data_IF_496608235186
#
_entry.id   IF_496608235186
#
_cell.length_a   1.000
_cell.length_b   1.000
_cell.length_c   1.000
_cell.angle_alpha   90.00
_cell.angle_beta   90.00
_cell.angle_gamma   90.00
#
_symmetry.space_group_name_H-M   'P 1'
#
loop_
_entity.id
_entity.type
_entity.pdbx_description
1 polymer ?
#
# COMPACT_ATOMS: atom_id res chain seq x y z
N UNK A 1 -43.62 -49.02 -69.90
CA UNK A 1 -44.42 -48.13 -69.18
C UNK A 1 -45.64 -47.95 -69.57
N UNK A 2 -46.35 -47.95 -68.35
CA UNK A 2 -47.94 -48.00 -68.47
C UNK A 2 -48.62 -46.28 -68.24
N UNK A 3 -48.20 -45.46 -69.21
CA UNK A 3 -48.74 -44.33 -69.23
C UNK A 3 -50.24 -44.45 -69.51
N UNK A 4 -50.92 -43.98 -68.93
CA UNK A 4 -52.55 -43.41 -69.35
C UNK A 4 -52.78 -43.33 -70.83
N UNK A 5 -53.61 -44.64 -71.56
CA UNK A 5 -53.68 -44.57 -72.85
C UNK A 5 -54.80 -44.28 -73.25
N UNK A 6 -55.37 -43.28 -73.17
CA UNK A 6 -56.54 -42.89 -73.90
C UNK A 6 -56.75 -42.61 -75.40
N UNK A 7 -57.97 -44.25 -76.23
CA UNK A 7 -57.69 -43.62 -77.03
C UNK A 7 -59.09 -42.79 -78.04
N UNK A 8 -59.60 -42.18 -76.90
CA UNK A 8 -60.60 -40.89 -77.54
C UNK A 8 -60.99 -40.45 -76.21
N UNK A 9 -60.88 -40.38 -75.34
CA UNK A 9 -61.64 -39.64 -73.96
C UNK A 9 -60.02 -37.95 -73.78
N UNK A 10 -60.88 -36.90 -74.33
CA UNK A 10 -59.38 -35.52 -73.74
C UNK A 10 -59.59 -36.00 -71.73
N UNK A 11 -57.93 -36.00 -71.67
CA UNK A 11 -58.35 -35.60 -70.07
C UNK A 11 -57.63 -34.47 -70.03
N UNK A 12 -58.58 -33.50 -69.37
CA UNK A 12 -58.21 -32.66 -69.53
C UNK A 12 -57.58 -32.30 -68.19
N UNK A 13 -56.81 -31.54 -67.63
CA UNK A 13 -56.06 -31.09 -67.32
C UNK A 13 -55.63 -29.74 -66.28
N UNK A 14 -56.37 -29.82 -66.01
CA UNK A 14 -57.03 -28.07 -65.10
C UNK A 14 -55.08 -27.57 -64.97
N UNK A 15 -54.70 -26.70 -65.31
CA UNK A 15 -53.12 -25.76 -65.08
C UNK A 15 -54.23 -24.68 -64.34
N UNK A 16 -54.73 -24.42 -63.74
CA UNK A 16 -55.21 -23.07 -62.56
C UNK A 16 -53.78 -22.60 -62.22
N UNK A 17 -53.95 -21.43 -62.01
CA UNK A 17 -52.69 -20.56 -61.19
C UNK A 17 -52.94 -21.18 -59.65
N UNK A 18 -51.61 -21.75 -59.99
CA UNK A 18 -51.05 -22.20 -58.65
C UNK A 18 -50.97 -23.57 -58.64
N UNK A 19 -51.60 -24.22 -59.50
CA UNK A 19 -52.09 -25.85 -59.64
C UNK A 19 -50.71 -26.78 -58.97
N UNK A 20 -49.70 -26.10 -58.78
CA UNK A 20 -48.29 -27.38 -59.02
C UNK A 20 -48.08 -28.05 -60.05
N UNK A 21 -48.57 -27.60 -61.25
CA UNK A 21 -48.59 -28.86 -62.64
C UNK A 21 -47.64 -27.65 -63.11
N UNK A 22 -47.00 -28.12 -64.06
CA UNK A 22 -46.37 -27.00 -65.48
C UNK A 22 -46.24 -27.93 -66.65
N UNK A 23 -46.27 -27.43 -68.01
CA UNK A 23 -46.45 -28.16 -68.66
C UNK A 23 -44.72 -27.60 -69.99
N UNK A 24 -43.82 -27.94 -69.39
CA UNK A 24 -42.61 -28.06 -69.98
C UNK A 24 -42.24 -28.86 -71.14
N UNK A 25 -41.40 -28.80 -72.36
CA UNK A 25 -41.46 -29.17 -73.78
C UNK A 25 -42.62 -30.26 -73.82
N UNK A 26 -43.76 -30.03 -73.52
CA UNK A 26 -45.00 -30.89 -73.90
C UNK A 26 -44.74 -32.31 -73.15
N UNK A 27 -44.73 -32.08 -71.69
CA UNK A 27 -44.37 -32.84 -70.69
C UNK A 27 -45.24 -32.08 -69.83
N UNK A 28 -46.24 -33.06 -68.71
CA UNK A 28 -46.92 -32.35 -67.79
C UNK A 28 -45.98 -33.12 -66.76
N UNK A 29 -45.56 -32.20 -66.22
CA UNK A 29 -44.79 -32.21 -64.78
C UNK A 29 -44.67 -31.43 -63.88
N UNK A 30 -44.42 -31.72 -62.47
CA UNK A 30 -44.86 -30.93 -60.96
C UNK A 30 -43.96 -29.62 -61.52
N UNK A 31 -44.46 -28.68 -60.88
CA UNK A 31 -43.80 -27.15 -60.98
C UNK A 31 -42.82 -27.24 -59.93
N UNK A 32 -41.37 -26.96 -60.26
CA UNK A 32 -40.38 -26.77 -59.04
C UNK A 32 -39.92 -25.40 -58.74
N UNK A 33 -39.87 -25.28 -57.97
CA UNK A 33 -39.50 -23.47 -57.27
C UNK A 33 -39.79 -23.76 -55.70
N UNK A 34 -40.09 -22.47 -55.10
CA UNK A 34 -40.11 -22.17 -53.65
C UNK A 34 -41.74 -21.46 -53.77
N UNK A 35 -42.36 -21.44 -54.38
CA UNK A 35 -43.72 -21.15 -54.37
C UNK A 35 -44.63 -22.04 -53.83
N UNK A 36 -45.97 -21.42 -53.69
CA UNK A 36 -47.01 -21.91 -53.09
C UNK A 36 -47.53 -23.04 -54.41
N UNK A 37 -47.66 -24.41 -53.71
CA UNK A 37 -47.75 -25.62 -54.75
C UNK A 37 -46.52 -26.17 -55.70
N UNK A 38 -45.58 -25.47 -55.25
CA UNK A 38 -44.33 -26.27 -56.21
C UNK A 38 -43.89 -27.09 -54.99
N UNK A 39 -43.31 -27.62 -56.08
CA UNK A 39 -42.30 -28.92 -55.16
C UNK A 39 -40.51 -28.46 -55.00
N UNK A 40 -40.77 -28.34 -53.64
CA UNK A 40 -39.12 -27.90 -53.55
C UNK A 40 -38.04 -28.33 -54.69
N UNK A 41 -37.30 -27.28 -55.32
CA UNK A 41 -36.22 -27.69 -55.83
C UNK A 41 -34.81 -26.91 -55.28
N UNK A 42 -34.02 -28.48 -55.63
CA UNK A 42 -33.07 -28.70 -54.67
C UNK A 42 -31.39 -28.08 -55.75
N UNK A 43 -30.82 -27.56 -55.54
CA UNK A 43 -29.64 -26.92 -56.18
C UNK A 43 -28.26 -28.36 -55.85
N UNK A 44 -27.85 -27.86 -56.99
CA UNK A 44 -26.74 -29.07 -57.16
C UNK A 44 -26.00 -28.75 -55.89
N UNK A 45 -24.96 -29.62 -55.05
CA UNK A 45 -24.46 -29.55 -53.97
C UNK A 45 -25.24 -29.62 -52.69
N UNK A 46 -26.42 -30.00 -52.48
CA UNK A 46 -27.18 -30.53 -51.60
C UNK A 46 -26.44 -31.24 -51.00
N UNK A 47 -25.69 -31.68 -49.51
CA UNK A 47 -25.35 -33.20 -48.98
C UNK A 47 -26.10 -33.23 -48.06
N UNK A 48 -25.46 -34.30 -47.14
CA UNK A 48 -25.66 -34.31 -45.76
C UNK A 48 -25.34 -33.63 -44.89
N UNK A 49 -25.90 -33.14 -43.82
CA UNK A 49 -25.25 -32.19 -42.85
C UNK A 49 -25.38 -30.90 -43.61
N UNK A 50 -26.05 -30.47 -44.85
CA UNK A 50 -25.83 -29.34 -44.67
C UNK A 50 -27.77 -28.37 -44.06
N UNK A 51 -27.29 -27.35 -44.21
CA UNK A 51 -28.38 -25.71 -43.83
C UNK A 51 -28.83 -26.01 -44.78
N UNK A 52 -30.73 -25.68 -45.17
CA UNK A 52 -30.81 -25.51 -46.30
C UNK A 52 -31.17 -24.13 -46.36
N UNK A 53 -31.07 -23.14 -47.32
CA UNK A 53 -31.39 -22.09 -47.64
C UNK A 53 -31.90 -21.77 -48.71
N UNK A 54 -33.04 -20.70 -48.89
CA UNK A 54 -33.96 -20.49 -50.15
C UNK A 54 -32.70 -19.43 -50.80
N UNK A 55 -32.14 -19.93 -52.05
CA UNK A 55 -31.87 -18.48 -52.88
C UNK A 55 -32.13 -18.72 -53.87
N UNK A 56 -32.60 -17.34 -54.47
CA UNK A 56 -34.22 -17.39 -55.47
C UNK A 56 -35.00 -18.15 -55.55
N UNK A 57 -35.00 -18.92 -56.69
CA UNK A 57 -36.41 -20.57 -56.88
C UNK A 57 -35.63 -21.81 -56.73
N UNK A 58 -34.64 -21.39 -55.75
CA UNK A 58 -34.24 -22.87 -55.53
C UNK A 58 -33.91 -23.11 -53.70
N UNK A 59 -33.92 -24.72 -53.81
CA UNK A 59 -33.43 -24.80 -52.09
C UNK A 59 -31.79 -24.91 -52.09
N UNK A 60 -30.96 -24.14 -51.87
CA UNK A 60 -29.24 -24.58 -51.70
C UNK A 60 -28.74 -25.21 -50.27
N UNK A 61 -28.05 -25.94 -50.54
CA UNK A 61 -27.12 -26.46 -49.19
C UNK A 61 -26.33 -25.20 -48.76
N UNK A 62 -26.12 -25.06 -47.45
CA UNK A 62 -25.09 -24.70 -46.58
C UNK A 62 -24.16 -25.10 -45.55
N UNK A 63 -23.08 -25.10 -45.89
CA UNK A 63 -21.97 -25.42 -44.50
C UNK A 63 -22.28 -25.08 -43.53
N UNK A 64 -21.50 -25.89 -42.59
CA UNK A 64 -21.95 -24.97 -41.54
C UNK A 64 -20.82 -23.86 -40.78
N UNK A 65 -19.88 -23.71 -41.98
CA UNK A 65 -19.21 -22.82 -42.24
C UNK A 65 -19.92 -21.42 -42.96
N UNK A 66 -20.89 -21.82 -43.86
CA UNK A 66 -21.30 -20.90 -44.60
C UNK A 66 -21.93 -19.93 -43.88
N UNK A 67 -22.84 -20.82 -43.25
CA UNK A 67 -23.99 -20.13 -42.30
C UNK A 67 -23.17 -19.34 -41.36
N UNK A 68 -22.60 -19.27 -41.03
CA UNK A 68 -21.73 -18.99 -39.57
C UNK A 68 -20.86 -17.57 -40.41
N UNK A 69 -20.79 -18.00 -41.16
CA UNK A 69 -20.04 -16.45 -42.57
C UNK A 69 -21.78 -15.42 -42.80
N UNK A 70 -22.69 -16.33 -42.89
CA UNK A 70 -23.67 -15.18 -43.65
C UNK A 70 -24.42 -14.66 -42.37
N UNK A 71 -24.43 -14.88 -41.17
CA UNK A 71 -24.88 -14.40 -40.54
C UNK A 71 -23.90 -13.92 -39.51
N UNK A 72 -23.01 -13.53 -39.93
CA UNK A 72 -21.89 -12.68 -39.61
C UNK A 72 -21.38 -13.16 -37.53
N UNK A 73 -21.57 -14.92 -37.79
CA UNK A 73 -21.24 -15.12 -36.30
C UNK A 73 -20.05 -15.87 -36.47
N UNK A 74 -19.34 -16.22 -35.19
CA UNK A 74 -18.07 -16.53 -35.45
C UNK A 74 -18.10 -18.23 -34.86
N UNK A 75 -17.10 -18.39 -35.50
CA UNK A 75 -17.13 -20.50 -35.38
C UNK A 75 -16.94 -20.62 -33.68
N UNK A 76 -17.37 -22.06 -33.47
CA UNK A 76 -17.46 -22.52 -31.97
C UNK A 76 -15.99 -22.45 -31.64
N UNK A 77 -14.79 -22.27 -32.12
CA UNK A 77 -13.88 -22.54 -31.39
C UNK A 77 -12.95 -21.48 -31.48
N UNK A 78 -13.75 -20.35 -31.51
CA UNK A 78 -13.06 -18.72 -31.16
C UNK A 78 -12.80 -18.32 -32.70
N UNK A 79 -12.98 -17.26 -32.98
CA UNK A 79 -12.72 -16.41 -34.42
C UNK A 79 -11.82 -15.19 -33.60
N UNK A 80 -10.88 -14.67 -34.04
CA UNK A 80 -10.13 -13.74 -34.32
C UNK A 80 -11.42 -12.63 -34.80
N UNK A 81 -12.38 -13.02 -35.60
CA UNK A 81 -13.08 -11.73 -36.24
C UNK A 81 -14.26 -11.47 -35.11
N UNK A 82 -14.41 -11.47 -33.90
CA UNK A 82 -15.72 -10.91 -32.93
C UNK A 82 -15.09 -9.51 -33.01
N UNK A 83 -15.81 -8.76 -34.06
CA UNK A 83 -15.67 -7.42 -33.79
C UNK A 83 -16.25 -6.39 -33.44
N UNK A 84 -17.73 -7.40 -33.36
CA UNK A 84 -18.40 -6.48 -32.45
C UNK A 84 -19.17 -6.97 -31.63
N UNK A 85 -19.31 -7.36 -30.05
CA UNK A 85 -20.67 -7.88 -29.62
C UNK A 85 -21.27 -6.76 -28.78
N UNK A 86 -22.04 -7.42 -28.32
CA UNK A 86 -23.25 -6.23 -27.64
C UNK A 86 -22.85 -6.41 -25.95
N UNK A 87 -23.86 -6.13 -24.95
CA UNK A 87 -23.56 -6.47 -23.92
C UNK A 87 -23.49 -7.32 -23.49
N UNK A 88 -22.47 -8.55 -23.15
CA UNK A 88 -22.53 -9.83 -22.41
C UNK A 88 -23.35 -9.84 -21.64
N UNK A 89 -23.95 -10.18 -20.67
CA UNK A 89 -24.99 -9.90 -19.69
C UNK A 89 -24.97 -10.84 -18.63
N UNK A 90 -23.77 -12.16 -19.18
CA UNK A 90 -23.17 -12.95 -18.13
C UNK A 90 -22.72 -13.48 -18.27
N UNK A 91 -21.72 -14.59 -17.92
CA UNK A 91 -20.67 -14.94 -17.54
C UNK A 91 -19.50 -14.88 -17.37
N UNK A 92 -18.28 -16.06 -17.66
CA UNK A 92 -17.50 -16.11 -17.04
C UNK A 92 -16.00 -15.65 -18.32
N UNK A 93 -14.98 -14.98 -18.14
CA UNK A 93 -13.66 -15.00 -18.58
C UNK A 93 -12.51 -15.87 -17.96
N UNK A 94 -12.78 -17.35 -18.40
CA UNK A 94 -11.39 -18.49 -17.67
C UNK A 94 -10.14 -17.90 -18.45
N UNK A 95 -9.14 -18.72 -17.94
CA UNK A 95 -8.06 -18.59 -18.20
C UNK A 95 -7.61 -18.93 -19.90
N UNK A 96 -6.39 -18.04 -20.18
CA UNK A 96 -6.07 -17.74 -21.45
C UNK A 96 -6.16 -16.19 -22.15
N UNK A 97 -6.76 -15.41 -21.67
CA UNK A 97 -7.39 -14.67 -22.13
C UNK A 97 -5.81 -13.57 -21.74
N UNK A 98 -5.35 -12.99 -22.94
CA UNK A 98 -4.13 -12.33 -23.19
C UNK A 98 -4.14 -11.11 -22.46
N UNK A 99 -3.46 -10.17 -23.01
CA UNK A 99 -3.72 -8.70 -22.46
C UNK A 99 -5.02 -8.01 -22.89
N UNK A 100 -5.91 -7.29 -21.73
CA UNK A 100 -7.17 -7.13 -22.13
C UNK A 100 -7.47 -5.76 -22.02
N UNK A 101 -7.45 -5.00 -23.34
CA UNK A 101 -6.98 -3.70 -23.45
C UNK A 101 -8.39 -2.55 -23.74
N UNK A 102 -9.26 -2.18 -23.02
CA UNK A 102 -10.45 -1.64 -22.86
C UNK A 102 -10.40 -0.17 -23.26
N UNK A 103 -9.29 0.58 -23.79
CA UNK A 103 -8.80 1.38 -24.26
C UNK A 103 -9.15 3.09 -22.82
N UNK A 104 -9.62 3.95 -23.45
CA UNK A 104 -10.48 4.51 -22.18
C UNK A 104 -11.70 4.65 -21.68
N UNK A 105 -12.05 3.27 -21.42
CA UNK A 105 -12.84 2.69 -20.98
C UNK A 105 -12.59 2.42 -19.06
N UNK A 106 -13.83 2.58 -18.65
CA UNK A 106 -13.40 1.97 -17.14
C UNK A 106 -13.11 0.59 -17.16
N UNK A 107 -12.62 -0.18 -16.08
CA UNK A 107 -13.33 -1.46 -15.44
C UNK A 107 -13.62 -1.52 -14.06
N UNK A 108 -15.01 -1.44 -14.06
CA UNK A 108 -15.78 -1.43 -12.85
C UNK A 108 -16.08 -3.01 -12.64
N UNK A 109 -15.63 -3.03 -11.05
CA UNK A 109 -16.09 -4.71 -10.61
C UNK A 109 -16.29 -4.09 -8.84
N UNK A 110 -16.62 -5.27 -8.44
CA UNK A 110 -17.04 -5.28 -7.17
C UNK A 110 -15.31 -5.05 -6.33
N UNK A 111 -14.69 -6.17 -6.68
CA UNK A 111 -13.24 -6.87 -6.14
C UNK A 111 -12.56 -6.73 -7.30
N UNK A 112 -11.47 -6.11 -7.29
CA UNK A 112 -10.09 -6.24 -8.44
C UNK A 112 -8.97 -6.77 -7.42
N UNK A 113 -8.41 -7.84 -7.58
CA UNK A 113 -7.30 -8.77 -7.32
C UNK A 113 -6.38 -8.96 -8.25
N UNK A 114 -4.89 -8.63 -8.06
CA UNK A 114 -4.12 -8.13 -8.73
C UNK A 114 -2.75 -9.45 -7.76
N UNK A 115 -2.90 -10.19 -8.98
CA UNK A 115 -1.36 -11.60 -8.48
C UNK A 115 -0.04 -11.20 -8.09
N UNK A 116 0.35 -10.38 -9.56
CA UNK A 116 1.69 -9.93 -8.82
C UNK A 116 2.01 -8.57 -8.81
N UNK A 117 1.48 -7.63 -9.50
CA UNK A 117 1.21 -6.08 -9.61
C UNK A 117 0.20 -5.07 -10.22
N UNK A 118 -0.37 -4.00 -9.69
CA UNK A 118 -0.63 -3.02 -10.17
C UNK A 118 -0.19 -1.70 -10.62
N UNK A 119 0.31 -1.59 -11.72
CA UNK A 119 1.44 -0.59 -12.36
C UNK A 119 0.43 0.48 -13.20
N UNK A 120 1.12 1.58 -13.20
CA UNK A 120 0.69 2.79 -14.16
C UNK A 120 1.69 2.25 -15.69
N UNK A 121 0.63 2.99 -16.48
CA UNK A 121 1.30 2.77 -17.87
C UNK A 121 2.59 3.58 -18.19
N UNK A 122 3.00 4.56 -17.45
CA UNK A 122 4.23 5.37 -17.13
C UNK A 122 4.56 6.08 -15.96
N UNK A 123 5.47 6.43 -15.43
CA UNK A 123 6.21 7.00 -14.91
C UNK A 123 5.13 8.46 -14.71
N UNK A 124 4.77 8.27 -12.75
CA UNK A 124 3.62 9.30 -12.90
C UNK A 124 2.55 9.31 -13.91
N UNK A 125 2.03 8.97 -14.40
CA UNK A 125 1.12 8.19 -15.10
C UNK A 125 0.04 8.00 -14.61
N UNK A 126 -0.25 7.67 -13.55
CA UNK A 126 -1.91 7.09 -12.61
C UNK A 126 -2.18 7.68 -11.79
N UNK A 127 -2.77 7.86 -11.03
CA UNK A 127 -3.08 8.56 -9.87
C UNK A 127 -3.77 7.62 -9.08
N UNK A 128 -3.63 7.21 -7.48
CA UNK A 128 -5.03 6.45 -6.91
C UNK A 128 -5.64 7.26 -6.05
N UNK A 129 -6.89 6.91 -6.65
CA UNK A 129 -7.74 8.24 -6.40
C UNK A 129 -8.00 9.56 -6.74
N UNK A 130 -8.48 10.39 -6.35
CA UNK A 130 -9.02 11.99 -6.79
C UNK A 130 -9.34 12.79 -5.43
N UNK A 131 -9.15 14.34 -5.83
CA UNK A 131 -9.46 15.16 -4.56
C UNK A 131 -10.86 14.86 -4.33
N UNK A 132 -11.54 14.13 -4.85
CA UNK A 132 -13.09 13.39 -4.76
C UNK A 132 -13.60 12.43 -4.56
N UNK A 133 -12.85 11.73 -4.83
CA UNK A 133 -13.43 10.38 -4.68
C UNK A 133 -11.79 9.58 -4.19
N UNK A 134 -11.93 9.49 -2.86
CA UNK A 134 -11.24 9.24 -1.85
C UNK A 134 -10.85 7.65 -1.79
N UNK A 135 -10.00 7.28 -0.99
CA UNK A 135 -9.91 5.75 -0.75
C UNK A 135 -10.00 5.50 0.47
N UNK A 136 -10.75 4.61 1.29
CA UNK A 136 -11.13 4.56 2.35
C UNK A 136 -10.12 3.76 3.62
N UNK A 137 -9.42 3.07 3.24
CA UNK A 137 -8.08 2.82 3.92
C UNK A 137 -7.14 1.96 2.91
N UNK A 138 -6.13 1.71 3.33
CA UNK A 138 -5.45 0.82 2.53
C UNK A 138 -4.68 0.07 3.64
N UNK A 139 -4.67 -1.11 3.54
CA UNK A 139 -4.14 -1.69 4.38
C UNK A 139 -2.62 -2.45 3.72
N UNK A 140 -1.21 -1.93 4.48
CA UNK A 140 -0.40 -2.42 4.29
C UNK A 140 0.29 -3.49 5.05
N UNK A 141 0.81 -4.80 4.70
CA UNK A 141 1.37 -5.86 5.79
C UNK A 141 2.83 -5.70 6.46
N UNK A 142 2.83 -6.25 7.52
CA UNK A 142 3.79 -5.70 8.38
C UNK A 142 5.21 -5.81 7.49
N UNK A 143 6.00 -5.09 7.94
CA UNK A 143 7.42 -4.88 7.38
C UNK A 143 7.41 -4.31 5.77
N UNK A 144 6.01 -4.09 5.36
CA UNK A 144 5.89 -3.69 3.93
C UNK A 144 6.32 -2.05 4.20
N UNK A 145 6.85 -1.41 3.20
CA UNK A 145 7.26 -0.02 2.94
C UNK A 145 6.73 0.59 2.02
N UNK A 146 6.33 1.96 2.57
CA UNK A 146 5.70 2.69 0.81
C UNK A 146 7.34 3.80 0.79
N UNK A 147 7.57 3.33 -0.30
CA UNK A 147 8.46 3.98 -1.04
C UNK A 147 7.98 5.65 -1.40
N UNK A 148 8.72 6.48 -1.71
CA UNK A 148 8.39 7.72 -2.10
C UNK A 148 9.83 8.13 -2.95
N UNK A 149 9.92 8.52 -4.03
CA UNK A 149 10.63 9.38 -4.90
C UNK A 149 10.67 8.31 -5.71
N UNK A 150 11.81 8.62 -6.92
CA UNK A 150 12.28 7.76 -8.26
C UNK A 150 13.68 6.60 -7.57
N UNK A 151 14.20 7.30 -6.38
CA UNK A 151 15.35 6.63 -6.04
C UNK A 151 14.89 6.04 -4.43
N UNK A 152 13.99 6.03 -4.19
CA UNK A 152 13.50 5.45 -3.12
C UNK A 152 14.06 5.84 -1.89
N UNK A 153 13.97 7.15 -1.86
CA UNK A 153 14.71 7.59 -0.92
C UNK A 153 13.99 8.26 0.43
N UNK A 154 12.78 8.19 0.56
CA UNK A 154 12.22 8.06 1.73
C UNK A 154 11.18 6.65 1.63
N UNK A 155 10.50 5.95 3.02
CA UNK A 155 9.80 4.97 3.01
C UNK A 155 8.92 5.44 4.71
N UNK A 156 8.19 4.98 4.67
CA UNK A 156 7.05 5.04 5.62
C UNK A 156 7.01 3.34 6.10
N UNK A 157 7.23 2.34 6.99
CA UNK A 157 7.13 1.41 7.43
C UNK A 157 6.71 1.23 8.58
N UNK A 158 5.84 0.13 9.01
CA UNK A 158 5.63 -0.52 10.34
C UNK A 158 6.24 -1.24 10.96
N UNK A 159 7.24 -1.35 11.78
CA UNK A 159 8.11 -2.25 12.22
C UNK A 159 7.18 -2.95 13.25
N UNK A 160 7.12 -4.13 13.93
CA UNK A 160 7.04 -4.70 14.83
C UNK A 160 8.00 -5.78 15.24
N UNK A 161 9.06 -5.89 14.83
CA UNK A 161 10.75 -6.71 15.63
C UNK A 161 10.75 -5.78 16.77
N UNK A 162 10.35 -5.99 17.34
CA UNK A 162 10.72 -5.71 19.10
C UNK A 162 10.26 -4.52 20.19
N UNK A 163 9.85 -3.23 19.16
CA UNK A 163 8.79 -2.32 19.98
C UNK A 163 8.17 -1.90 18.16
N UNK A 164 6.47 -1.96 18.65
CA UNK A 164 5.67 -1.09 17.46
C UNK A 164 5.74 0.18 16.84
N UNK A 165 6.64 0.12 15.61
CA UNK A 165 6.97 2.14 15.17
C UNK A 165 6.43 2.10 14.33
N UNK A 166 6.30 3.54 14.12
CA UNK A 166 5.88 4.05 12.63
C UNK A 166 7.59 4.51 12.18
N UNK A 167 8.44 3.71 11.15
CA UNK A 167 9.25 4.63 11.08
C UNK A 167 9.31 5.23 9.39
N UNK A 168 9.62 6.61 9.75
CA UNK A 168 9.32 7.37 8.69
C UNK A 168 11.60 7.83 7.98
N UNK A 169 11.82 6.48 7.10
CA UNK A 169 12.97 6.34 6.87
C UNK A 169 13.51 7.45 5.57
N UNK A 170 14.73 8.07 5.82
CA UNK A 170 15.34 9.07 4.54
C UNK A 170 16.81 9.78 4.94
N UNK A 171 16.86 10.67 3.84
CA UNK A 171 18.31 10.94 4.29
C UNK A 171 18.04 12.17 5.28
N UNK A 172 16.54 12.81 4.97
CA UNK A 172 16.09 13.77 6.08
C UNK A 172 14.83 14.15 5.94
N UNK A 173 14.18 13.90 7.22
CA UNK A 173 12.31 13.52 6.86
C UNK A 173 12.30 15.32 7.41
N UNK A 174 11.54 16.21 6.87
CA UNK A 174 11.67 17.28 7.40
C UNK A 174 9.56 17.41 7.69
N UNK A 175 9.33 17.79 8.49
CA UNK A 175 8.11 18.17 9.02
C UNK A 175 7.51 19.74 8.81
N UNK A 176 7.11 19.89 7.87
CA UNK A 176 6.42 20.98 7.55
C UNK A 176 4.94 21.09 8.23
N UNK A 177 5.31 21.92 9.51
CA UNK A 177 3.80 22.29 9.86
C UNK A 177 3.56 23.99 9.55
N UNK A 178 2.28 23.93 9.32
CA UNK A 178 1.85 25.55 9.04
C UNK A 178 2.21 26.00 10.08
N UNK A 179 1.84 25.64 11.12
CA UNK A 179 1.89 26.35 12.59
C UNK A 179 3.18 26.40 13.43
N UNK A 180 4.76 25.74 12.60
CA UNK A 180 5.83 25.12 13.00
C UNK A 180 5.60 24.68 14.39
N UNK A 181 4.91 23.96 14.59
CA UNK A 181 4.50 23.32 16.15
C UNK A 181 5.39 21.89 15.59
N UNK A 182 5.94 21.05 16.30
CA UNK A 182 6.58 19.84 17.08
C UNK A 182 5.93 19.66 18.69
N UNK A 183 4.78 19.04 18.14
CA UNK A 183 3.82 18.19 19.42
C UNK A 183 4.90 17.29 19.64
N UNK A 184 5.60 17.64 20.52
CA UNK A 184 6.35 15.94 21.13
C UNK A 184 6.16 15.57 22.63
N UNK A 185 5.28 14.19 22.97
CA UNK A 185 4.36 14.43 24.02
C UNK A 185 5.09 13.23 24.72
N UNK A 186 6.16 13.92 25.56
CA UNK A 186 6.95 13.24 26.67
C UNK A 186 6.63 12.72 27.76
N UNK A 187 6.10 11.57 28.16
CA UNK A 187 5.79 10.82 29.42
C UNK A 187 6.41 11.43 30.61
N UNK A 188 6.00 12.32 31.49
CA UNK A 188 5.95 12.75 32.46
C UNK A 188 6.63 11.70 34.29
N UNK A 189 6.39 10.48 34.05
CA UNK A 189 6.51 9.53 34.55
C UNK A 189 6.57 7.94 34.11
N UNK A 190 8.07 8.15 33.23
CA UNK A 190 8.54 7.00 32.53
C UNK A 190 8.80 5.91 33.58
N UNK A 191 8.35 4.03 32.71
CA UNK A 191 8.76 3.40 33.21
C UNK A 191 10.16 3.21 34.24
N UNK A 192 10.30 2.67 35.43
CA UNK A 192 11.82 2.21 35.93
C UNK A 192 12.76 2.32 34.92
N UNK A 193 14.15 2.57 34.96
CA UNK A 193 15.05 2.22 33.98
C UNK A 193 14.71 2.70 32.37
N UNK A 194 13.50 3.81 32.42
CA UNK A 194 13.71 4.19 30.99
C UNK A 194 13.44 5.78 31.23
N UNK A 195 13.30 6.41 29.46
CA UNK A 195 13.69 8.04 29.71
C UNK A 195 12.33 8.30 28.60
N UNK A 196 12.48 9.59 28.45
CA UNK A 196 11.24 9.84 26.87
C UNK A 196 11.97 11.85 27.84
N UNK A 197 11.95 11.59 26.18
CA UNK A 197 12.60 13.01 26.22
C UNK A 197 13.93 12.82 24.56
N UNK A 198 14.25 14.32 24.90
CA UNK A 198 15.49 14.65 23.78
C UNK A 198 16.80 14.02 24.13
N UNK A 199 17.06 13.04 23.39
CA UNK A 199 18.60 12.06 23.49
C UNK A 199 19.50 12.28 22.32
N UNK A 200 20.59 12.31 22.76
CA UNK A 200 21.76 12.38 21.93
C UNK A 200 22.58 11.20 22.38
N UNK A 201 23.40 10.54 20.96
CA UNK A 201 24.50 9.82 21.37
C UNK A 201 26.09 10.14 21.88
N UNK A 202 26.51 10.24 22.58
CA UNK A 202 28.11 10.52 23.32
C UNK A 202 28.77 9.45 23.36
N UNK A 203 30.39 9.70 23.33
CA UNK A 203 30.85 8.58 24.30
C UNK A 203 31.32 9.25 25.65
N UNK A 204 31.11 7.87 26.44
CA UNK A 204 31.64 7.98 27.61
C UNK A 204 32.94 8.18 28.58
N UNK A 205 33.50 9.27 28.93
CA UNK A 205 35.21 9.12 29.27
C UNK A 205 35.02 8.43 30.41
N UNK A 206 34.58 7.63 30.82
CA UNK A 206 34.72 6.79 31.79
C UNK A 206 33.10 6.10 32.17
N UNK A 207 33.24 5.33 33.25
CA UNK A 207 32.23 4.29 33.73
C UNK A 207 30.56 5.04 34.01
N UNK A 208 29.35 4.56 33.43
CA UNK A 208 28.86 5.93 33.80
C UNK A 208 27.62 4.97 34.14
N UNK A 209 26.55 5.76 35.24
CA UNK A 209 25.13 4.87 35.91
C UNK A 209 24.39 5.34 35.12
N UNK A 210 23.48 5.12 34.85
CA UNK A 210 21.96 5.71 34.35
C UNK A 210 21.94 6.81 35.60
N UNK A 211 21.38 7.88 35.27
CA UNK A 211 21.21 9.08 36.24
C UNK A 211 21.64 9.78 36.54
N UNK A 212 23.16 9.78 36.24
CA UNK A 212 24.41 10.53 36.47
C UNK A 212 24.20 11.48 35.65
N UNK A 213 24.69 12.65 36.18
CA UNK A 213 25.06 13.90 35.47
C UNK A 213 26.12 13.82 34.81
N UNK A 214 26.33 14.61 33.87
CA UNK A 214 27.65 14.93 32.85
C UNK A 214 27.57 16.11 32.29
N UNK A 215 29.34 16.77 32.34
CA UNK A 215 30.16 17.45 31.67
C UNK A 215 30.29 17.05 30.57
N UNK A 216 30.41 18.16 29.41
CA UNK A 216 31.49 17.20 27.66
C UNK A 216 32.63 18.39 28.09
N UNK A 217 33.64 17.39 27.80
CA UNK A 217 35.01 17.69 28.39
C UNK A 217 35.77 18.03 26.85
N UNK A 218 36.06 18.89 26.82
CA UNK A 218 36.46 19.92 25.52
C UNK A 218 38.09 18.80 25.01
N UNK A 219 39.02 18.35 25.77
CA UNK A 219 39.92 17.66 25.69
C UNK A 219 39.93 16.16 24.81
N UNK A 220 39.01 15.69 25.50
CA UNK A 220 39.32 14.60 24.74
C UNK A 220 37.71 14.61 23.69
N UNK A 221 36.82 15.09 24.10
CA UNK A 221 35.27 15.24 23.34
C UNK A 221 34.65 14.01 23.75
N UNK A 222 34.85 13.74 24.94
CA UNK A 222 33.44 13.06 25.71
C UNK A 222 32.80 13.31 27.13
N UNK A 223 31.94 12.93 27.08
CA UNK A 223 31.28 12.97 28.53
C UNK A 223 31.45 12.13 29.56
N UNK A 224 31.77 13.40 30.66
CA UNK A 224 32.48 13.13 32.13
C UNK A 224 31.59 13.42 33.17
N UNK A 225 31.92 12.77 34.73
CA UNK A 225 30.83 13.15 35.79
C UNK A 225 31.16 14.42 36.02
N UNK A 226 29.97 15.41 36.01
CA UNK A 226 29.75 16.93 36.26
C UNK A 226 30.12 16.63 38.09
N UNK A 227 30.92 17.15 38.65
CA UNK A 227 30.90 17.86 40.00
C UNK A 227 30.76 19.25 40.31
N UNK A 228 30.00 19.99 41.50
CA UNK A 228 29.87 21.11 41.28
C UNK A 228 31.08 21.87 42.35
N UNK A 229 31.63 20.83 42.87
CA UNK A 229 32.97 21.81 43.45
C UNK A 229 33.96 21.33 42.56
N UNK A 230 34.31 21.28 41.64
CA UNK A 230 35.38 22.02 40.37
C UNK A 230 34.73 22.67 39.19
N UNK A 231 35.10 23.93 38.82
CA UNK A 231 35.11 24.51 37.75
C UNK A 231 34.93 23.55 36.29
N UNK A 232 36.50 22.98 36.33
CA UNK A 232 36.17 22.15 35.47
C UNK A 232 35.65 21.17 34.64
N UNK A 233 34.92 20.87 35.89
CA UNK A 233 33.41 19.91 35.38
C UNK A 233 32.35 20.01 35.51
N UNK A 234 32.33 21.65 35.15
CA UNK A 234 30.61 22.31 34.58
C UNK A 234 30.82 22.92 33.78
N UNK A 235 29.59 23.28 33.01
CA UNK A 235 28.41 23.04 33.72
C UNK A 235 27.95 21.35 33.20
N UNK A 236 26.81 20.73 33.86
CA UNK A 236 26.39 19.93 33.45
C UNK A 236 25.42 19.78 32.00
N UNK A 237 25.88 19.18 31.43
CA UNK A 237 25.31 19.26 29.60
C UNK A 237 24.22 18.04 29.40
N UNK A 238 24.38 16.73 30.37
CA UNK A 238 23.35 15.68 29.97
C UNK A 238 23.65 15.03 30.97
N UNK A 239 22.56 13.97 31.11
CA UNK A 239 22.56 12.95 31.73
C UNK A 239 22.69 11.25 31.35
N UNK A 240 23.31 10.54 31.94
CA UNK A 240 23.45 9.48 31.62
C UNK A 240 22.00 8.44 31.44
N UNK A 241 21.43 8.28 30.20
CA UNK A 241 20.30 7.53 29.91
C UNK A 241 20.36 5.96 30.31
N UNK A 242 20.96 5.50 30.46
CA UNK A 242 21.17 3.89 30.95
C UNK A 242 23.27 3.67 31.38
N UNK A 243 23.26 3.04 31.52
CA UNK A 243 25.04 2.95 32.01
C UNK A 243 25.93 2.60 30.91
N UNK A 244 26.25 3.11 30.84
CA UNK A 244 27.73 3.11 29.71
C UNK A 244 28.95 2.91 30.15
N UNK A 245 29.96 1.64 29.67
CA UNK A 245 31.15 1.88 30.32
C UNK A 245 32.23 2.92 29.54
N UNK A 246 33.09 3.14 30.36
CA UNK A 246 34.03 3.91 29.62
C UNK A 246 34.60 3.56 28.81
N UNK A 247 35.05 4.55 27.28
CA UNK A 247 35.11 4.93 25.90
C UNK A 247 34.09 4.04 24.99
N UNK A 248 33.07 3.55 25.56
CA UNK A 248 31.63 3.29 24.46
C UNK A 248 30.81 4.37 24.51
N UNK A 249 30.26 4.46 23.32
CA UNK A 249 29.07 5.22 22.86
C UNK A 249 27.95 4.67 23.48
N UNK A 250 26.97 5.93 23.96
CA UNK A 250 25.86 5.59 24.62
C UNK A 250 24.63 6.85 24.68
N UNK A 251 23.66 6.45 24.98
CA UNK A 251 22.57 7.67 24.96
C UNK A 251 22.79 8.45 25.96
N UNK A 252 22.34 9.53 25.94
CA UNK A 252 22.28 10.44 27.24
C UNK A 252 20.95 11.86 26.70
N UNK A 253 20.60 11.92 28.19
CA UNK A 253 19.05 12.64 27.89
C UNK A 253 19.61 14.03 27.89
N UNK A 254 19.25 14.55 27.34
CA UNK A 254 19.14 16.26 27.23
C UNK A 254 18.24 17.22 27.82
N UNK A 255 17.30 17.26 26.70
CA UNK A 255 15.86 17.38 28.22
C UNK A 255 14.58 16.20 27.94
N UNK A 256 14.07 16.16 29.24
CA UNK A 256 13.11 15.51 29.44
C UNK A 256 12.99 14.48 30.98
N UNK A 257 12.34 13.61 30.79
CA UNK A 257 12.15 12.71 31.92
C UNK A 257 12.88 11.36 31.76
N UNK A 258 13.61 11.08 33.03
CA UNK A 258 13.88 9.91 33.77
C UNK A 258 13.10 9.24 34.63
N UNK A 259 13.10 8.08 34.45
CA UNK A 259 12.69 6.63 35.67
C UNK A 259 13.82 6.45 36.04
N UNK A 260 14.04 6.16 37.24
CA UNK A 260 15.12 4.79 38.01
C UNK A 260 15.18 4.22 39.36
N UNK A 261 14.01 3.48 39.87
CA UNK A 261 14.13 3.37 41.36
C UNK A 261 15.24 2.70 41.89
N UNK A 262 16.20 2.28 41.39
CA UNK A 262 17.41 1.83 42.23
C UNK A 262 18.88 2.89 41.99
N UNK A 263 18.96 3.64 41.27
CA UNK A 263 19.64 4.81 41.32
C UNK A 263 19.25 6.05 42.20
N UNK A 264 17.94 6.75 41.59
CA UNK A 264 17.67 8.27 42.59
C UNK A 264 17.27 7.90 44.19
N UNK A 265 18.02 9.19 44.58
CA UNK A 265 17.91 8.40 46.24
C UNK A 265 16.50 9.34 47.07
N UNK A 266 15.17 8.18 46.52
CA UNK A 266 13.41 9.07 46.86
C UNK A 266 13.78 10.06 47.32
N UNK A 267 13.51 11.30 46.00
CA UNK A 267 13.50 12.54 46.12
C UNK A 267 12.17 13.33 46.49
N UNK A 268 12.41 14.41 47.22
CA UNK A 268 10.91 14.74 47.56
C UNK A 268 10.51 15.75 46.53
N UNK A 269 9.03 15.47 45.78
CA UNK A 269 8.57 15.90 44.87
C UNK A 269 8.41 17.33 44.65
N UNK A 270 8.41 17.51 43.67
CA UNK A 270 8.61 19.10 43.34
C UNK A 270 10.06 20.12 44.05
N UNK A 271 10.83 19.08 44.59
CA UNK A 271 12.03 19.80 44.81
C UNK A 271 13.14 20.00 43.36
N UNK A 272 13.49 21.04 43.29
CA UNK A 272 14.74 21.09 42.25
C UNK A 272 16.01 20.49 43.05
N UNK A 273 16.41 20.10 41.75
CA UNK A 273 17.81 19.15 41.22
C UNK A 273 18.71 19.88 41.04
N UNK A 274 19.92 19.54 41.77
CA UNK A 274 21.31 20.18 41.24
C UNK A 274 22.39 19.97 41.05
N UNK A 275 23.26 19.84 40.30
CA UNK A 275 24.89 19.34 40.14
C UNK A 275 25.33 19.10 41.43
N UNK A 276 25.68 17.68 42.21
CA UNK A 276 26.13 17.17 42.74
C UNK A 276 27.35 18.06 43.57
N UNK A 277 27.56 17.85 44.32
CA UNK A 277 28.54 18.67 45.16
C UNK A 277 30.25 18.28 44.92
N UNK A 278 29.73 16.62 45.07
CA UNK A 278 31.54 15.60 45.26
C UNK A 278 31.14 14.66 44.83
N UNK A 279 31.69 13.75 44.35
CA UNK A 279 31.61 12.64 43.51
C UNK A 279 31.43 11.70 44.49
N UNK A 280 30.35 10.87 44.48
CA UNK A 280 30.00 9.90 45.45
C UNK A 280 30.70 8.73 44.87
N UNK A 281 31.04 7.35 45.87
CA UNK A 281 32.28 6.28 45.25
C UNK A 281 30.68 5.29 44.56
N UNK A 282 29.59 5.89 44.28
CA UNK A 282 28.89 4.84 43.73
C UNK A 282 27.67 5.43 43.03
N UNK A 283 27.36 6.63 42.89
CA UNK A 283 26.28 7.61 41.72
C UNK A 283 26.68 8.81 41.73
N UNK A 284 27.08 9.58 40.83
CA UNK A 284 26.58 11.13 40.72
C UNK A 284 25.01 11.61 39.74
N UNK A 285 24.75 11.13 40.73
CA UNK A 285 23.12 11.83 40.58
C UNK A 285 22.78 13.15 41.05
N UNK A 286 21.92 13.91 40.40
CA UNK A 286 21.40 14.78 40.93
C UNK A 286 20.69 15.42 42.31
N UNK A 287 21.39 16.50 43.29
CA UNK A 287 21.04 16.46 44.86
C UNK A 287 19.83 17.50 44.87
N UNK A 288 18.94 16.80 45.91
CA UNK A 288 17.94 18.17 46.40
C UNK A 288 18.43 19.39 47.32
N UNK A 289 19.76 19.27 47.55
CA UNK A 289 20.52 20.20 48.51
C UNK A 289 21.78 20.95 47.34
N UNK A 290 21.28 22.16 47.75
CA UNK A 290 22.06 23.20 46.58
C UNK A 290 23.70 23.16 47.16
N UNK A 291 24.71 22.82 46.55
CA UNK A 291 25.94 23.33 46.74
C UNK A 291 26.15 24.01 47.43
N UNK A 292 26.68 24.69 48.51
CA UNK A 292 26.97 25.62 49.58
C UNK A 292 28.25 25.75 50.17
N UNK A 293 29.37 25.20 49.95
CA UNK A 293 30.81 25.53 50.42
C UNK A 293 31.54 26.38 49.22
N UNK A 294 32.20 27.25 49.84
CA UNK A 294 33.33 28.28 49.23
C UNK A 294 33.94 27.56 47.96
N UNK A 295 33.33 28.30 46.61
CA UNK A 295 34.57 28.23 45.29
C UNK A 295 33.52 26.62 44.84
N UNK A 296 32.28 26.25 45.03
CA UNK A 296 31.47 25.31 44.48
C UNK A 296 30.25 26.37 43.50
N UNK A 297 29.96 25.07 42.36
CA UNK A 297 29.09 25.89 41.80
C UNK A 297 27.50 25.38 41.39
N UNK A 298 26.45 26.30 41.74
CA UNK A 298 25.06 26.12 42.00
C UNK A 298 24.58 25.96 40.43
N UNK A 299 24.20 24.64 39.89
CA UNK A 299 23.09 24.94 38.71
C UNK A 299 22.21 24.11 39.04
N UNK A 300 20.88 24.66 38.91
CA UNK A 300 19.93 24.06 38.53
C UNK A 300 19.51 22.84 37.22
N UNK A 301 19.75 21.56 37.55
CA UNK A 301 19.81 20.52 36.75
C UNK A 301 18.14 19.97 35.79
N UNK A 302 16.91 20.80 36.85
CA UNK A 302 15.83 19.92 36.48
C UNK A 302 15.05 19.84 38.69
N UNK A 303 13.81 19.25 38.29
CA UNK A 303 13.11 18.35 39.36
C UNK A 303 12.68 17.66 39.76
N UNK A 304 12.42 16.60 40.45
CA UNK A 304 11.57 15.81 41.02
C UNK A 304 10.48 15.40 40.55
N UNK A 305 9.74 14.75 39.65
CA UNK A 305 8.24 14.45 39.59
C UNK A 305 7.70 13.55 40.38
N UNK A 306 8.64 12.57 40.27
CA UNK A 306 8.76 11.60 41.49
C UNK A 306 9.77 11.30 42.25
N UNK A 307 9.28 10.28 43.56
CA UNK A 307 10.32 10.23 44.48
C UNK A 307 11.44 9.55 43.42
N UNK A 308 11.17 8.76 42.42
CA UNK A 308 12.49 7.76 41.27
C UNK A 308 12.24 8.49 40.01
N UNK A 309 11.81 9.78 39.59
CA UNK A 309 11.50 9.94 38.26
C UNK A 309 11.84 11.65 38.48
N UNK A 310 12.60 11.74 37.10
CA UNK A 310 12.98 13.44 37.54
C UNK A 310 12.66 13.97 36.02
N UNK A 311 12.37 15.81 35.94
CA UNK A 311 12.49 16.27 35.06
C UNK A 311 14.14 16.98 34.61
N UNK A 312 14.94 16.82 34.03
CA UNK A 312 16.01 17.07 33.22
C UNK A 312 16.10 17.85 32.78
N UNK A 313 16.08 19.08 32.90
CA UNK A 313 16.17 20.72 31.77
C UNK A 313 17.55 21.55 32.86
N UNK A 314 18.74 21.72 31.68
CA UNK A 314 19.92 22.09 33.22
C UNK A 314 19.74 23.91 32.50
N UNK A 315 19.95 24.44 33.50
CA UNK A 315 19.64 25.96 33.35
C UNK A 315 21.38 26.19 32.60
N UNK A 316 21.48 26.62 32.00
CA UNK A 316 22.39 27.66 31.32
C UNK A 316 22.89 28.51 32.20
N UNK A 317 22.59 28.79 33.27
CA UNK A 317 23.19 29.76 34.65
C UNK A 317 24.17 28.92 35.38
N UNK A 318 25.55 28.74 35.87
CA UNK A 318 25.75 28.78 37.17
C UNK A 318 26.79 29.87 37.37
N UNK A 319 26.30 29.59 39.13
CA UNK A 319 26.97 30.36 40.26
C UNK A 319 27.75 29.88 40.81
N UNK A 320 28.78 30.40 41.31
CA UNK A 320 30.21 30.03 41.94
C UNK A 320 29.81 30.60 43.43
N UNK A 321 29.85 30.07 44.59
CA UNK A 321 29.43 29.90 45.92
C UNK A 321 30.17 31.03 46.60
N UNK A 322 30.39 32.05 47.28
CA UNK A 322 31.23 33.01 47.62
C UNK A 322 31.49 33.15 49.03
#
# INVERSE_FOLDING_TARGET
GNGLAASSAVIGIDLGTNSGLEIDTAKLQIAKGISQHDVAQFGAGVVDDDFLRVDGTTIEGRSASEVLSDISAAPAAGSANIVTTGALDSGSITAGFGAIDNGTSNIRTATFTAETAVVPDAASGATLGTTSLEWGHIYIGDDQKIYLGDGQDVSLEYDEDGTDELRISGNTVFVNSVDHTLDAHFDSSPADESVSGITATFTAGEDLVRGEVVYFKAGDSKMWKAVASAAGTMPVAAMAAADISADAAGKFLLFGFLGDNGTFPAYTVGGDLYAPEAETSSQNVPEQAAPDSDGDFVQVVGYAVTANSVFFNPDQTVVEVA
#
